data_IF_701232750387
#
_entry.id   IF_701232750387
#
_cell.length_a   1.000
_cell.length_b   1.000
_cell.length_c   1.000
_cell.angle_alpha   90.00
_cell.angle_beta   90.00
_cell.angle_gamma   90.00
#
_symmetry.space_group_name_H-M   'P 1'
#
loop_
_entity.id
_entity.type
_entity.pdbx_description
1 polymer ?
#
# COMPACT_ATOMS: atom_id res chain seq x y z
N UNK A 1 4.02 33.06 2.39
CA UNK A 1 3.23 31.99 2.66
C UNK A 1 4.18 31.10 2.08
N UNK A 2 4.06 30.19 3.88
CA UNK A 2 4.89 29.16 3.57
C UNK A 2 4.04 28.05 2.36
N UNK A 3 5.18 27.94 1.33
CA UNK A 3 4.87 26.49 0.56
C UNK A 3 4.98 24.96 1.18
N UNK A 4 4.03 24.92 1.97
CA UNK A 4 3.69 23.70 2.68
C UNK A 4 3.82 22.53 1.63
N UNK A 5 4.92 21.95 1.23
CA UNK A 5 5.32 20.86 0.24
C UNK A 5 4.92 19.83 1.30
N UNK A 6 4.15 19.22 0.45
CA UNK A 6 3.31 17.62 0.44
C UNK A 6 4.20 17.14 1.05
N UNK A 7 3.73 16.24 2.05
CA UNK A 7 4.79 14.96 2.92
C UNK A 7 4.31 13.75 2.15
N UNK A 8 5.37 12.59 1.66
CA UNK A 8 4.93 11.59 0.76
C UNK A 8 5.20 10.92 1.68
N UNK A 9 4.69 9.68 2.56
CA UNK A 9 4.97 8.45 3.64
C UNK A 9 4.43 7.66 2.74
N UNK A 10 5.53 6.58 2.84
CA UNK A 10 5.49 4.99 2.26
C UNK A 10 5.30 4.21 3.16
N UNK A 11 4.61 3.16 3.15
CA UNK A 11 4.18 2.22 4.43
C UNK A 11 4.29 0.57 3.20
N UNK A 12 5.36 0.51 3.21
CA UNK A 12 5.40 -0.90 2.66
C UNK A 12 5.69 -2.05 3.75
N UNK A 13 5.65 -3.39 3.39
CA UNK A 13 5.77 -4.79 3.77
C UNK A 13 4.91 -5.74 3.83
N UNK A 14 4.93 -7.19 4.07
CA UNK A 14 4.65 -8.10 3.24
C UNK A 14 2.65 -8.29 3.00
N UNK A 15 2.03 -9.04 2.87
CA UNK A 15 0.35 -9.07 3.07
C UNK A 15 0.54 -9.64 4.44
N UNK A 16 -0.37 -8.97 4.90
CA UNK A 16 -0.80 -9.03 6.56
C UNK A 16 0.03 -8.58 7.36
N UNK A 17 1.21 -8.12 7.18
CA UNK A 17 1.72 -7.44 7.96
C UNK A 17 1.09 -6.23 8.92
N UNK A 18 -0.39 -5.66 8.43
CA UNK A 18 -0.64 -4.92 8.94
C UNK A 18 -0.22 -3.22 8.79
N UNK A 19 0.30 -3.06 7.40
CA UNK A 19 -0.09 -1.79 6.45
C UNK A 19 -0.83 -1.29 6.41
N UNK A 20 -2.07 -1.54 6.10
CA UNK A 20 -3.18 -0.62 6.01
C UNK A 20 -3.99 -0.22 7.09
N UNK A 21 -3.32 -1.01 8.41
CA UNK A 21 -3.81 -0.86 9.53
C UNK A 21 -3.40 0.38 10.34
N UNK A 22 -1.87 0.64 9.80
CA UNK A 22 -0.52 1.77 10.37
C UNK A 22 -1.99 2.73 9.26
N UNK A 23 -1.39 3.01 8.34
CA UNK A 23 -2.36 3.71 7.18
C UNK A 23 -3.41 4.58 7.98
N UNK A 24 -4.21 3.45 7.84
CA UNK A 24 -5.55 4.17 9.03
C UNK A 24 -5.53 4.74 10.14
N UNK A 25 -4.87 4.18 11.13
CA UNK A 25 -4.27 4.97 12.08
C UNK A 25 -3.44 6.03 12.11
N UNK A 26 -2.31 6.26 11.05
CA UNK A 26 -2.52 7.46 10.61
C UNK A 26 -3.39 8.52 10.26
N UNK A 27 -4.17 7.74 9.44
CA UNK A 27 -5.35 8.89 9.03
C UNK A 27 -6.12 9.46 10.01
N UNK A 28 -6.77 8.42 10.90
CA UNK A 28 -7.89 8.39 11.64
C UNK A 28 -6.99 9.34 12.53
N UNK A 29 -5.84 9.70 13.24
CA UNK A 29 -5.30 10.96 13.97
C UNK A 29 -5.45 12.40 13.39
N UNK A 30 -5.24 12.15 11.62
CA UNK A 30 -4.98 13.51 11.16
C UNK A 30 -5.97 14.01 10.46
N UNK A 31 -7.39 13.00 10.60
CA UNK A 31 -8.88 13.54 9.11
C UNK A 31 -8.16 13.74 8.19
N UNK A 32 -9.01 15.07 7.93
CA UNK A 32 -8.45 15.75 6.38
C UNK A 32 -7.36 16.27 6.27
N UNK A 33 -6.21 15.87 7.12
CA UNK A 33 -4.84 16.23 6.66
C UNK A 33 -4.59 15.17 5.91
N UNK A 34 -4.83 14.30 5.69
CA UNK A 34 -4.38 13.18 5.14
C UNK A 34 -5.10 12.38 3.91
N UNK A 35 -4.10 11.87 3.09
CA UNK A 35 -5.09 11.10 2.08
C UNK A 35 -4.15 9.65 2.01
N UNK A 36 -4.84 8.55 2.15
CA UNK A 36 -4.40 7.17 1.54
C UNK A 36 -4.41 6.70 0.09
N UNK A 37 -3.76 6.00 -0.09
CA UNK A 37 -3.24 5.88 -1.13
C UNK A 37 -2.61 4.17 -1.39
N UNK A 38 -4.43 3.47 -1.95
CA UNK A 38 -3.32 1.56 -1.90
C UNK A 38 -2.85 1.84 -3.00
N UNK A 39 -1.39 0.91 -3.17
CA UNK A 39 -0.92 0.69 -4.19
C UNK A 39 -1.86 -0.51 -5.51
N UNK A 40 -2.15 -1.10 -4.39
CA UNK A 40 -3.48 -2.37 -5.17
C UNK A 40 -4.50 -1.61 -6.23
N UNK A 41 -5.00 -0.21 -5.93
CA UNK A 41 -5.95 0.33 -6.76
C UNK A 41 -4.67 0.82 -8.31
N UNK A 42 -3.60 0.15 -8.47
CA UNK A 42 -3.00 0.45 -9.52
C UNK A 42 -2.67 -0.84 -10.09
N UNK A 43 -3.05 -2.26 -9.86
CA UNK A 43 -2.94 -2.79 -10.92
C UNK A 43 -3.29 -2.45 -12.40
N UNK A 44 -2.48 -3.77 -13.37
CA UNK A 44 -2.99 -3.05 -14.43
C UNK A 44 -4.55 -4.19 -14.65
N UNK A 45 -5.27 -2.96 -15.62
CA UNK A 45 -6.36 -3.55 -16.37
C UNK A 45 -6.16 -4.88 -17.07
N UNK A 46 -6.98 -5.71 -16.87
CA UNK A 46 -7.22 -7.02 -17.76
C UNK A 46 -8.29 -7.58 -18.32
N UNK A 47 -8.60 -6.50 -19.30
CA UNK A 47 -9.87 -6.52 -20.13
C UNK A 47 -10.03 -7.10 -21.15
N UNK A 48 -8.98 -7.60 -21.59
CA UNK A 48 -8.42 -8.97 -22.68
C UNK A 48 -8.50 -10.16 -22.07
N UNK A 49 -8.28 -10.55 -20.73
CA UNK A 49 -8.63 -11.61 -20.37
C UNK A 49 -9.72 -12.60 -19.73
N UNK A 50 -9.59 -13.41 -19.76
CA UNK A 50 -11.26 -14.48 -18.98
C UNK A 50 -10.91 -14.24 -17.80
N UNK A 51 -12.19 -14.29 -16.54
CA UNK A 51 -12.24 -14.32 -15.24
C UNK A 51 -10.99 -15.41 -14.54
N UNK A 52 -10.94 -16.67 -15.33
CA UNK A 52 -10.45 -18.07 -15.06
C UNK A 52 -8.91 -17.62 -15.68
N UNK A 53 -8.30 -16.80 -16.12
CA UNK A 53 -6.88 -16.25 -16.42
C UNK A 53 -6.51 -15.32 -15.85
N UNK A 54 -7.50 -14.61 -15.34
CA UNK A 54 -7.21 -13.38 -14.02
C UNK A 54 -6.82 -14.23 -12.75
N UNK A 55 -7.34 -15.27 -12.39
CA UNK A 55 -7.25 -15.93 -11.22
C UNK A 55 -5.72 -16.61 -10.86
N UNK A 56 -5.27 -16.99 -12.34
CA UNK A 56 -3.96 -17.14 -12.32
C UNK A 56 -3.00 -16.24 -12.36
N UNK A 57 -3.15 -15.58 -12.73
CA UNK A 57 -2.02 -14.22 -12.71
C UNK A 57 -1.30 -14.20 -11.28
N UNK A 58 0.13 -13.73 -11.62
CA UNK A 58 0.91 -13.06 -10.34
C UNK A 58 0.89 -11.62 -10.14
N UNK A 59 -0.22 -11.45 -9.20
CA UNK A 59 -0.10 -9.90 -8.90
C UNK A 59 0.50 -9.55 -7.97
N UNK A 60 1.51 -10.34 -7.55
CA UNK A 60 2.48 -10.23 -6.54
C UNK A 60 4.31 -9.65 -7.35
N UNK A 61 4.43 -9.68 -8.37
CA UNK A 61 5.31 -9.07 -9.65
C UNK A 61 5.26 -7.82 -9.67
N UNK A 62 6.57 -7.07 -9.45
CA UNK A 62 6.21 -5.80 -10.22
C UNK A 62 5.50 -4.89 -11.15
N UNK A 63 5.50 -6.02 -12.00
CA UNK A 63 5.14 -6.19 -13.84
C UNK A 63 3.23 -6.00 -13.34
N UNK A 64 2.94 -6.34 -12.26
CA UNK A 64 1.56 -6.43 -11.99
C UNK A 64 0.54 -4.90 -12.22
N UNK A 65 2.01 -3.71 -11.84
CA UNK A 65 1.02 -2.51 -11.21
C UNK A 65 1.32 -1.81 -12.40
N UNK A 66 0.80 -1.07 -13.02
CA UNK A 66 0.69 0.55 -13.37
C UNK A 66 1.16 1.75 -12.35
N UNK A 67 2.45 1.23 -12.07
CA UNK A 67 3.32 2.27 -11.60
C UNK A 67 3.97 3.41 -12.06
N UNK A 68 3.90 3.64 -13.41
CA UNK A 68 3.26 4.81 -14.25
C UNK A 68 2.50 5.99 -13.75
N UNK A 69 1.42 5.40 -13.99
CA UNK A 69 0.03 6.27 -13.41
C UNK A 69 -0.06 6.67 -11.86
N UNK A 70 0.42 5.50 -11.22
CA UNK A 70 0.78 6.11 -9.71
C UNK A 70 1.70 6.92 -9.79
N UNK A 71 2.67 7.35 -10.07
CA UNK A 71 3.84 8.60 -9.79
C UNK A 71 3.06 9.76 -10.63
N UNK A 72 2.23 9.38 -11.69
CA UNK A 72 1.61 10.88 -12.07
C UNK A 72 0.71 11.39 -11.25
N UNK A 73 -0.07 10.28 -10.93
CA UNK A 73 -1.37 10.80 -9.58
C UNK A 73 -0.31 11.17 -8.64
N UNK A 74 0.62 10.86 -7.87
CA UNK A 74 1.25 11.48 -6.67
C UNK A 74 1.68 13.07 -7.49
N UNK A 75 2.43 12.94 -8.51
CA UNK A 75 2.94 14.43 -8.77
C UNK A 75 1.98 15.48 -9.16
N UNK A 76 0.69 15.15 -9.78
CA UNK A 76 -0.40 15.84 -10.08
C UNK A 76 -1.03 16.29 -8.29
N UNK A 77 -0.87 14.95 -7.07
CA UNK A 77 -1.54 15.66 -5.66
C UNK A 77 -0.53 16.58 -5.03
N UNK A 78 0.62 16.31 -5.47
CA UNK A 78 1.62 17.87 -5.10
C UNK A 78 1.57 18.73 -5.78
N UNK A 79 1.14 19.26 -6.81
CA UNK A 79 0.86 20.49 -7.45
C UNK A 79 -0.32 20.81 -7.10
N UNK A 80 -0.87 20.35 -6.31
CA UNK A 80 -2.50 21.20 -6.29
C UNK A 80 -3.46 20.32 -6.72
N UNK A 81 -3.21 19.63 -7.57
CA UNK A 81 -4.24 18.58 -8.07
C UNK A 81 -5.34 17.74 -7.64
N UNK A 82 -6.58 17.81 -7.79
CA UNK A 82 -7.02 16.21 -7.97
C UNK A 82 -6.66 14.98 -8.84
N UNK A 83 -7.09 13.48 -8.35
CA UNK A 83 -6.43 13.26 -9.39
C UNK A 83 -8.14 12.07 -8.96
N UNK A 84 -8.21 11.15 -10.22
CA UNK A 84 -9.41 10.19 -9.99
C UNK A 84 -8.58 8.80 -10.10
N UNK A 85 -8.36 8.25 -8.34
CA UNK A 85 -7.46 7.04 -8.28
C UNK A 85 -8.40 5.51 -8.91
N UNK A 86 -8.16 4.73 -9.41
CA UNK A 86 -8.80 3.50 -9.86
C UNK A 86 -9.10 2.42 -8.90
N UNK A 87 -10.23 2.07 -9.19
CA UNK A 87 -10.97 0.94 -7.73
C UNK A 87 -11.07 -0.43 -8.47
N UNK A 88 -9.55 -0.99 -7.79
CA UNK A 88 -10.14 -2.62 -8.00
C UNK A 88 -10.67 -3.49 -7.07
N UNK A 89 -11.39 -4.52 -8.10
CA UNK A 89 -11.74 -5.53 -7.35
C UNK A 89 -11.60 -6.50 -7.41
N UNK A 90 -11.48 -6.94 -6.27
CA UNK A 90 -11.10 -8.27 -5.72
C UNK A 90 -11.77 -9.27 -6.19
N UNK A 91 -12.93 -9.63 -6.35
CA UNK A 91 -13.90 -10.29 -6.35
C UNK A 91 -13.93 -10.76 -8.24
N UNK A 92 -13.27 -9.72 -9.15
CA UNK A 92 -13.40 -9.99 -10.10
C UNK A 92 -11.66 -10.18 -10.18
N UNK A 93 -10.70 -9.85 -9.99
CA UNK A 93 -9.51 -9.85 -10.40
C UNK A 93 -9.15 -8.59 -11.66
N UNK A 94 -9.78 -7.42 -11.16
CA UNK A 94 -9.76 -6.77 -12.52
C UNK A 94 -9.94 -5.22 -11.57
N UNK A 95 -10.03 -4.17 -12.21
CA UNK A 95 -9.82 -2.78 -12.20
C UNK A 95 -11.44 -3.00 -12.46
N UNK A 96 -11.65 -2.09 -11.62
CA UNK A 96 -13.96 -1.69 -12.00
C UNK A 96 -13.89 -0.60 -13.13
N UNK A 97 -14.59 -0.12 -13.95
CA UNK A 97 -14.96 1.58 -14.36
C UNK A 97 -15.25 2.10 -13.39
N UNK A 98 -15.05 2.51 -12.44
CA UNK A 98 -15.03 3.01 -11.32
C UNK A 98 -13.75 3.48 -11.05
N UNK A 99 -14.05 4.88 -10.36
CA UNK A 99 -13.09 5.70 -10.16
C UNK A 99 -13.12 6.16 -8.43
N UNK A 100 -12.70 6.63 -7.30
CA UNK A 100 -12.21 7.52 -6.42
C UNK A 100 -11.39 8.93 -6.44
N UNK A 101 -12.44 9.80 -6.46
CA UNK A 101 -11.67 10.91 -6.75
C UNK A 101 -11.20 11.42 -5.09
N UNK A 102 -9.57 11.56 -5.35
CA UNK A 102 -8.64 12.05 -3.77
C UNK A 102 -8.22 13.19 -3.96
N UNK A 103 -8.47 14.25 -2.95
CA UNK A 103 -8.12 15.69 -3.24
C UNK A 103 -6.22 15.63 -2.03
N UNK A 104 -5.76 16.56 -2.87
CA UNK A 104 -4.71 16.85 -2.52
C UNK A 104 -4.85 17.16 -0.87
N UNK A 105 -3.52 16.73 -0.26
CA UNK A 105 -3.95 16.62 1.32
C UNK A 105 -2.15 17.52 1.94
N UNK A 106 -1.69 17.94 2.58
CA UNK A 106 -0.43 18.04 2.89
C UNK A 106 0.23 16.85 3.71
N UNK A 107 -0.82 15.58 3.85
CA UNK A 107 0.00 13.88 3.80
C UNK A 107 -0.65 13.24 3.10
N UNK A 108 0.31 12.43 2.11
CA UNK A 108 -0.11 11.41 1.75
C UNK A 108 0.24 10.51 2.25
N UNK A 109 -0.66 9.25 2.51
CA UNK A 109 0.31 7.97 3.15
C UNK A 109 0.11 6.82 1.91
N UNK A 110 1.22 6.27 1.15
CA UNK A 110 1.21 5.68 -0.26
C UNK A 110 1.31 4.65 0.79
N UNK A 111 0.24 3.09 0.93
CA UNK A 111 0.69 2.11 1.23
C UNK A 111 0.67 0.60 0.13
N UNK A 112 1.03 -0.22 0.09
CA UNK A 112 1.33 -1.64 -0.81
C UNK A 112 2.72 -2.46 -0.45
N UNK A 113 2.44 -3.68 -1.14
CA UNK A 113 3.93 -4.83 -0.66
C UNK A 113 4.72 -4.65 -1.52
N UNK A 114 4.73 -3.84 -2.76
CA UNK A 114 5.62 -3.28 -3.95
C UNK A 114 6.04 -2.09 -4.29
N UNK A 115 5.91 -0.84 -2.90
CA UNK A 115 6.08 0.60 -3.29
C UNK A 115 7.68 1.09 -3.26
N UNK A 116 8.29 -0.11 -2.68
CA UNK A 116 9.87 0.12 -2.54
C UNK A 116 10.35 -0.63 -3.49
N UNK A 117 10.28 -1.50 -4.28
CA UNK A 117 10.39 -2.02 -5.73
C UNK A 117 10.77 -0.80 -7.02
N UNK A 118 9.79 0.33 -7.11
CA UNK A 118 10.45 1.28 -8.01
C UNK A 118 11.49 2.54 -7.50
N UNK A 119 12.40 2.77 -8.13
CA UNK A 119 13.05 3.84 -7.69
C UNK A 119 12.40 5.12 -7.92
N UNK A 120 11.68 5.35 -8.39
CA UNK A 120 10.69 6.69 -8.79
C UNK A 120 10.00 7.07 -7.60
N UNK A 121 9.33 5.98 -7.24
CA UNK A 121 8.29 5.95 -6.05
C UNK A 121 9.27 6.52 -4.89
N UNK A 122 10.59 5.73 -4.58
CA UNK A 122 11.12 5.95 -3.38
C UNK A 122 11.36 7.31 -3.43
N UNK A 123 11.82 7.48 -4.60
CA UNK A 123 12.41 9.42 -4.67
C UNK A 123 11.08 10.27 -4.65
N UNK A 124 9.71 9.87 -4.41
CA UNK A 124 8.68 10.81 -4.13
C UNK A 124 8.82 10.96 -2.41
N UNK A 125 8.82 9.67 -1.81
CA UNK A 125 8.51 9.67 -0.42
C UNK A 125 9.92 10.18 0.54
N UNK A 126 8.90 11.15 1.27
CA UNK A 126 10.18 11.52 2.59
C UNK A 126 10.01 10.84 3.71
N UNK A 127 9.27 10.07 3.61
CA UNK A 127 9.34 8.83 4.88
C UNK A 127 9.11 7.70 4.46
N UNK A 128 10.30 6.58 4.55
CA UNK A 128 9.80 5.03 4.26
C UNK A 128 9.71 4.32 5.31
N UNK A 129 8.24 3.40 5.74
CA UNK A 129 8.12 2.64 6.60
C UNK A 129 8.06 1.09 6.38
N UNK A 130 8.32 0.56 7.13
CA UNK A 130 8.12 -0.87 6.34
C UNK A 130 7.58 -1.68 7.85
N UNK A 131 6.60 -1.98 7.34
CA UNK A 131 6.69 -2.82 8.49
C UNK A 131 6.53 -4.42 8.93
N UNK A 132 7.12 -5.28 9.73
CA UNK A 132 7.59 -6.21 10.12
C UNK A 132 6.99 -6.84 10.96
N UNK A 133 6.20 -8.06 10.23
CA UNK A 133 5.80 -8.57 11.22
C UNK A 133 5.78 -10.41 10.50
N UNK A 134 6.17 -11.40 11.71
CA UNK A 134 6.65 -12.59 11.15
C UNK A 134 5.75 -13.11 10.40
N UNK A 135 6.15 -14.37 9.34
CA UNK A 135 5.24 -14.77 8.63
C UNK A 135 4.21 -15.57 8.69
N UNK A 136 4.25 -16.66 9.67
CA UNK A 136 3.21 -17.03 10.43
C UNK A 136 2.13 -16.23 10.98
N UNK A 137 2.38 -15.16 11.40
CA UNK A 137 0.88 -14.60 12.35
C UNK A 137 0.91 -13.62 10.48
N UNK A 138 1.51 -13.09 9.57
CA UNK A 138 1.15 -12.73 8.45
C UNK A 138 0.25 -13.83 6.98
N UNK A 139 0.72 -15.19 7.47
CA UNK A 139 -0.08 -15.98 7.11
C UNK A 139 -1.84 -16.30 7.55
N UNK A 140 -1.44 -16.47 9.06
CA UNK A 140 -2.84 -16.59 9.26
C UNK A 140 -3.91 -15.46 9.33
N UNK A 141 -3.31 -14.11 9.47
CA UNK A 141 -4.56 -12.80 8.83
C UNK A 141 -4.77 -13.12 7.64
N UNK A 142 -3.75 -13.71 6.69
CA UNK A 142 -4.14 -13.25 5.55
C UNK A 142 -5.17 -14.57 4.95
N UNK A 143 -5.18 -15.43 5.68
CA UNK A 143 -6.61 -16.51 5.54
C UNK A 143 -7.57 -16.13 6.24
N UNK A 144 -7.99 -15.41 7.50
CA UNK A 144 -8.95 -15.09 7.84
C UNK A 144 -9.34 -13.95 7.23
N UNK A 145 -8.54 -12.91 6.45
CA UNK A 145 -9.27 -11.73 5.86
C UNK A 145 -9.69 -12.30 4.41
N UNK A 146 -8.97 -13.07 3.76
CA UNK A 146 -9.27 -13.40 2.38
C UNK A 146 -10.59 -14.36 2.29
N UNK A 147 -10.92 -15.38 3.59
CA UNK A 147 -11.75 -16.37 3.56
C UNK A 147 -12.82 -15.71 3.98
N UNK A 148 -12.82 -14.20 4.65
CA UNK A 148 -14.03 -14.12 5.51
C UNK A 148 -14.61 -12.74 4.76
N UNK A 149 -13.21 -11.74 4.11
CA UNK A 149 -13.91 -10.72 3.53
C UNK A 149 -13.65 -10.59 2.13
N UNK A 150 -13.37 -11.57 1.75
CA UNK A 150 -12.87 -11.71 0.39
C UNK A 150 -13.70 -12.93 -0.43
N UNK A 151 -14.04 -13.70 0.50
CA UNK A 151 -15.17 -14.98 0.08
C UNK A 151 -14.16 -15.77 -0.54
N UNK A 152 -12.90 -16.00 -0.56
CA UNK A 152 -11.87 -17.14 -0.79
C UNK A 152 -12.05 -18.25 -0.30
N UNK A 153 -11.83 -19.61 -0.82
CA UNK A 153 -11.62 -20.75 0.17
C UNK A 153 -10.68 -21.56 0.38
N UNK A 154 -10.29 -21.29 1.80
CA UNK A 154 -8.69 -21.79 2.39
C UNK A 154 -7.85 -22.21 1.59
N UNK A 155 -8.13 -23.28 0.87
CA UNK A 155 -7.59 -24.21 -0.31
C UNK A 155 -6.73 -23.47 -1.34
N UNK A 156 -7.78 -22.31 -1.64
CA UNK A 156 -7.39 -21.25 -2.32
C UNK A 156 -6.72 -20.06 -2.05
N UNK A 157 -6.46 -20.14 -0.76
CA UNK A 157 -5.18 -19.01 -0.41
C UNK A 157 -4.05 -19.45 0.04
N UNK A 158 -4.08 -20.62 0.47
CA UNK A 158 -2.96 -21.42 0.55
C UNK A 158 -2.00 -21.97 -0.65
N UNK A 159 -3.06 -22.26 -1.57
CA UNK A 159 -2.14 -22.73 -2.92
C UNK A 159 -1.75 -21.18 -3.55
N UNK A 160 -2.11 -20.48 -4.05
CA UNK A 160 -1.51 -18.87 -3.88
C UNK A 160 -0.64 -18.51 -3.10
N UNK A 161 -0.58 -18.83 -1.79
CA UNK A 161 0.46 -18.06 -0.49
C UNK A 161 1.77 -19.32 -1.44
N UNK A 162 1.61 -20.47 -1.58
CA UNK A 162 2.53 -21.16 -1.68
C UNK A 162 3.25 -21.08 -3.15
N UNK A 163 2.26 -20.70 -4.42
CA UNK A 163 2.64 -21.10 -5.91
C UNK A 163 3.26 -19.38 -6.22
N UNK A 164 2.94 -18.07 -5.62
CA UNK A 164 3.36 -17.00 -5.95
C UNK A 164 3.92 -16.13 -4.51
N UNK A 165 3.26 -15.90 -3.26
CA UNK A 165 3.37 -14.78 -2.78
C UNK A 165 4.27 -14.90 -1.80
N UNK A 166 4.49 -16.34 -1.53
CA UNK A 166 5.98 -16.54 -0.71
C UNK A 166 6.74 -16.25 -1.46
N UNK A 167 7.21 -16.67 -2.93
CA UNK A 167 8.25 -16.60 -3.76
C UNK A 167 8.68 -15.25 -4.04
N UNK A 168 7.35 -14.40 -4.34
CA UNK A 168 7.46 -12.87 -4.93
C UNK A 168 8.01 -12.22 -3.27
N UNK A 169 7.28 -12.68 -2.60
CA UNK A 169 7.82 -11.87 -0.86
C UNK A 169 9.15 -12.14 -0.91
N UNK A 170 9.84 -13.22 -1.09
CA UNK A 170 11.44 -13.07 -0.54
C UNK A 170 12.12 -12.60 -2.02
N UNK A 171 11.87 -13.03 -2.88
CA UNK A 171 11.98 -12.07 -4.66
C UNK A 171 12.36 -10.14 -4.21
N UNK A 172 11.23 -9.90 -4.15
CA UNK A 172 10.37 -8.55 -4.11
C UNK A 172 9.81 -7.40 -3.12
N UNK A 173 9.83 -8.13 -1.91
CA UNK A 173 9.37 -7.50 -1.07
C UNK A 173 10.50 -7.26 -0.07
N UNK A 174 10.88 -8.64 1.22
CA UNK A 174 11.78 -8.75 2.00
C UNK A 174 13.28 -8.22 1.46
N UNK A 175 13.53 -8.00 0.21
CA UNK A 175 14.91 -7.18 -0.35
C UNK A 175 14.63 -5.86 -0.06
N UNK A 176 13.49 -5.46 -0.37
CA UNK A 176 13.10 -3.85 -0.51
C UNK A 176 13.18 -3.25 0.66
N UNK A 177 13.11 -4.19 2.35
CA UNK A 177 12.96 -3.52 3.37
C UNK A 177 14.35 -2.82 3.75
N UNK A 178 15.62 -2.79 3.12
CA UNK A 178 16.95 -2.44 3.13
C UNK A 178 16.78 -0.52 2.77
N UNK A 179 14.95 -0.35 2.34
CA UNK A 179 15.05 1.36 1.69
C UNK A 179 14.19 1.92 2.73
N UNK A 180 13.73 1.05 3.65
CA UNK A 180 13.17 1.56 4.92
C UNK A 180 13.74 2.84 6.00
N UNK A 181 13.58 3.79 5.84
CA UNK A 181 14.04 4.48 7.13
C UNK A 181 13.47 4.32 8.55
N UNK A 182 12.62 3.62 8.72
CA UNK A 182 12.04 2.81 10.07
C UNK A 182 11.57 1.63 9.47
N UNK A 183 11.36 0.49 10.45
CA UNK A 183 11.24 -1.01 10.45
C UNK A 183 10.73 -0.58 11.51
N UNK A 184 9.23 -0.85 11.44
CA UNK A 184 7.60 -1.05 12.65
C UNK A 184 7.89 -1.99 12.81
N UNK A 185 8.45 -3.16 13.88
CA UNK A 185 7.81 -4.13 14.68
C UNK A 185 6.84 -4.77 14.82
N UNK A 186 6.18 -5.80 14.73
CA UNK A 186 4.82 -6.52 15.43
C UNK A 186 3.41 -5.80 14.83
N UNK A 187 3.72 -5.64 13.70
CA UNK A 187 2.33 -4.81 12.70
C UNK A 187 2.28 -3.32 13.07
N UNK A 188 1.07 -3.29 12.55
CA UNK A 188 0.27 -1.70 12.13
C UNK A 188 0.42 -0.76 13.64
N UNK A 189 -0.26 -1.78 14.75
CA UNK A 189 -0.61 -1.57 15.61
C UNK A 189 0.23 -1.09 16.85
N UNK A 190 1.81 -1.31 16.61
CA UNK A 190 2.47 -0.94 17.73
C UNK A 190 2.47 0.42 18.51
N UNK A 191 1.82 1.00 19.31
CA UNK A 191 2.10 2.30 19.97
C UNK A 191 3.23 2.87 20.12
N UNK A 192 4.58 2.16 19.94
CA UNK A 192 5.98 3.37 19.84
C UNK A 192 5.88 3.96 19.13
N UNK A 193 6.17 2.96 18.36
CA UNK A 193 6.34 3.14 16.31
C UNK A 193 5.41 4.64 16.04
N UNK A 194 3.96 4.31 16.39
CA UNK A 194 2.84 5.00 16.43
C UNK A 194 2.87 6.40 17.02
N UNK A 195 3.63 6.26 18.03
CA UNK A 195 3.93 7.76 18.62
C UNK A 195 4.86 8.37 17.92
N UNK A 196 6.33 7.75 17.91
CA UNK A 196 7.30 8.38 17.11
C UNK A 196 6.64 9.05 15.52
N UNK A 197 5.84 8.20 14.75
CA UNK A 197 5.26 8.24 13.58
C UNK A 197 4.84 9.70 13.38
N UNK A 198 3.27 9.94 14.26
CA UNK A 198 2.47 10.80 14.53
C UNK A 198 3.26 12.08 15.20
N UNK A 199 3.97 12.32 15.58
CA UNK A 199 5.21 13.15 16.39
C UNK A 199 5.55 14.21 15.36
N UNK A 200 6.74 13.28 14.11
CA UNK A 200 7.15 13.58 12.70
C UNK A 200 5.99 13.97 12.15
N UNK A 201 4.62 13.64 11.77
CA UNK A 201 3.93 13.98 10.79
C UNK A 201 3.20 15.39 11.34
N UNK A 202 2.80 15.21 12.71
CA UNK A 202 2.46 16.72 13.97
C UNK A 202 3.98 18.12 13.28
N UNK A 203 4.95 17.65 12.75
CA UNK A 203 5.98 18.48 13.18
C UNK A 203 6.34 19.50 12.16
N UNK A 204 5.63 18.09 10.65
CA UNK A 204 5.62 18.79 9.06
C UNK A 204 4.16 19.66 9.07
N UNK A 205 3.18 19.41 9.47
CA UNK A 205 2.27 20.14 9.78
C UNK A 205 2.18 21.27 10.06
N UNK A 206 3.32 21.97 11.55
CA UNK A 206 3.64 22.70 11.79
C UNK A 206 2.60 22.76 13.72
N UNK A 207 1.76 21.59 14.04
CA UNK A 207 0.95 21.39 14.78
C UNK A 207 2.43 21.06 15.69
N UNK A 208 2.92 21.65 17.03
CA UNK A 208 3.90 21.61 18.01
C UNK A 208 3.01 21.07 19.06
#
# INVERSE_FOLDING_TARGET
MMNNKIMIIGVAGGTGSGKTTLARHIADEFGNEVAIIAHDSYYRAQNDKSFEERCVQNYDHPDAFETELLCQHLSKLCSGEAVDVPIYDYSQHNRSDKTCRVLPRQVIVLEGILIFSDKRLRDMMDLKLFVDTDADERILRRILRDTEERGRSLQSVINQYLATVKPMHDAFVEPYKRYADIIVPGGGSNPAALDMIITRIRKQLGNS
#
